data_IF_058198318074
#
_entry.id   IF_058198318074
#
_cell.length_a   1.000
_cell.length_b   1.000
_cell.length_c   1.000
_cell.angle_alpha   90.00
_cell.angle_beta   90.00
_cell.angle_gamma   90.00
#
_symmetry.space_group_name_H-M   'P 1'
#
loop_
_entity.id
_entity.type
_entity.pdbx_description
1 polymer ?
#
# COMPACT_ATOMS: atom_id res chain seq x y z
N UNK A 1 -4.28 17.77 4.26
CA UNK A 1 -5.10 16.45 3.88
C UNK A 1 -3.78 15.30 3.86
N UNK A 2 -3.79 14.25 4.68
CA UNK A 2 -2.95 13.02 4.65
C UNK A 2 -3.67 12.18 4.20
N UNK A 3 -2.98 11.45 3.40
CA UNK A 3 -2.99 9.95 2.31
C UNK A 3 -2.33 9.27 2.92
N UNK A 4 -3.27 7.95 2.72
CA UNK A 4 -2.28 6.59 2.86
C UNK A 4 -2.34 5.44 1.39
N UNK A 5 -0.51 5.33 1.18
CA UNK A 5 -0.41 4.27 0.26
C UNK A 5 -0.72 2.94 0.89
N UNK A 6 -1.16 2.23 0.17
CA UNK A 6 -1.82 0.71 0.46
C UNK A 6 -1.87 0.05 -1.20
N UNK A 7 -1.32 -1.73 -0.77
CA UNK A 7 -1.47 -1.94 -1.82
C UNK A 7 -3.48 -2.43 -1.82
N UNK A 8 -3.99 -2.35 -3.34
CA UNK A 8 -5.64 -2.58 -3.38
C UNK A 8 -5.73 -4.02 -3.72
N UNK A 9 -5.88 -4.92 -2.68
CA UNK A 9 -5.97 -6.41 -3.33
C UNK A 9 -7.19 -6.20 -4.55
N UNK A 10 -8.43 -6.04 -4.50
CA UNK A 10 -9.37 -5.56 -5.11
C UNK A 10 -9.13 -5.05 -6.94
N UNK A 11 -7.63 -4.03 -6.74
CA UNK A 11 -7.84 -3.85 -8.16
C UNK A 11 -6.22 -4.28 -8.46
N UNK A 12 -5.13 -5.02 -7.62
CA UNK A 12 -3.98 -5.51 -7.95
C UNK A 12 -3.55 -4.64 -7.83
N UNK A 13 -3.50 -3.16 -7.22
CA UNK A 13 -3.00 -1.93 -7.88
C UNK A 13 -2.19 -1.17 -6.50
N UNK A 14 -0.99 -0.19 -6.53
CA UNK A 14 -0.69 0.55 -5.90
C UNK A 14 -1.95 2.16 -5.82
N UNK A 15 -2.80 2.38 -4.27
CA UNK A 15 -3.51 3.64 -4.10
C UNK A 15 -3.45 4.33 -3.01
N UNK A 16 -3.58 5.55 -3.55
CA UNK A 16 -4.13 6.74 -2.76
C UNK A 16 -5.27 6.66 -1.77
N UNK A 17 -5.05 5.88 -0.49
CA UNK A 17 -6.71 6.51 0.08
C UNK A 17 -6.04 7.88 1.27
N UNK A 18 -7.21 8.43 0.94
CA UNK A 18 -7.79 9.81 1.88
C UNK A 18 -7.88 9.25 3.12
N UNK A 19 -7.25 9.71 4.28
CA UNK A 19 -7.37 9.25 5.47
C UNK A 19 -8.59 10.12 6.01
N UNK A 20 -9.20 10.80 5.94
CA UNK A 20 -10.84 12.01 5.96
C UNK A 20 -11.84 11.11 5.25
N UNK A 21 -11.52 10.11 4.77
CA UNK A 21 -12.66 9.48 4.26
C UNK A 21 -12.76 7.52 4.54
N UNK A 22 -11.97 7.17 5.18
CA UNK A 22 -11.84 6.04 6.16
C UNK A 22 -12.55 5.95 7.25
N UNK A 23 -13.81 5.30 7.01
CA UNK A 23 -14.76 5.06 8.21
C UNK A 23 -14.16 4.12 9.13
N UNK A 24 -13.84 3.19 8.94
CA UNK A 24 -13.38 1.92 9.46
C UNK A 24 -12.36 0.93 8.92
N UNK A 25 -11.36 0.18 9.72
CA UNK A 25 -10.53 -0.55 8.96
C UNK A 25 -10.20 -1.70 9.94
N UNK A 26 -10.89 -3.22 9.59
CA UNK A 26 -10.34 -4.11 10.35
C UNK A 26 -9.46 -5.14 9.73
N UNK A 27 -8.59 -5.42 11.05
CA UNK A 27 -7.31 -6.48 10.83
C UNK A 27 -7.89 -7.67 10.27
N UNK A 28 -7.37 -8.09 8.92
CA UNK A 28 -7.69 -9.64 8.56
C UNK A 28 -6.53 -10.52 8.96
N UNK A 29 -6.77 -11.94 9.63
CA UNK A 29 -5.51 -12.14 10.34
C UNK A 29 -4.95 -13.04 8.75
N UNK A 30 -5.76 -13.00 7.81
CA UNK A 30 -4.96 -13.76 6.27
C UNK A 30 -3.86 -12.73 5.75
N UNK A 31 -3.04 -13.31 5.50
CA UNK A 31 -1.90 -12.97 5.19
C UNK A 31 -1.91 -12.37 3.52
N UNK A 32 -1.57 -11.48 2.99
CA UNK A 32 -1.33 -10.56 2.00
C UNK A 32 -0.86 -12.00 1.01
N UNK A 33 -1.45 -12.29 -0.20
CA UNK A 33 -1.02 -13.58 -1.63
C UNK A 33 0.58 -13.14 -1.60
N UNK A 34 0.71 -11.67 -1.47
CA UNK A 34 2.00 -11.32 -1.90
C UNK A 34 3.26 -11.18 -0.85
N UNK A 35 3.93 -11.40 -1.02
CA UNK A 35 4.99 -11.05 0.39
C UNK A 35 5.08 -9.63 -0.02
N UNK A 36 5.37 -8.93 1.57
CA UNK A 36 5.28 -7.27 1.93
C UNK A 36 6.53 -6.79 1.17
N UNK A 37 7.52 -7.85 1.24
CA UNK A 37 8.89 -7.61 0.60
C UNK A 37 9.12 -7.00 -1.04
N UNK A 38 8.30 -8.21 -1.58
CA UNK A 38 8.26 -7.79 -3.40
C UNK A 38 7.14 -6.35 -3.35
N UNK A 39 6.36 -6.66 -2.16
CA UNK A 39 4.99 -5.45 -2.68
C UNK A 39 5.97 -3.93 -2.66
N UNK A 40 6.87 -4.14 -1.54
CA UNK A 40 7.82 -3.11 -1.31
C UNK A 40 8.89 -2.58 -1.98
N UNK A 41 8.96 -3.35 -2.84
CA UNK A 41 10.18 -3.09 -3.86
C UNK A 41 9.50 -2.61 -5.03
N UNK A 42 8.41 -3.33 -5.39
CA UNK A 42 7.83 -2.84 -7.02
C UNK A 42 6.95 -1.68 -6.40
N UNK A 43 6.54 -0.96 -5.37
CA UNK A 43 6.21 0.56 -5.04
C UNK A 43 7.17 1.18 -4.94
N UNK A 44 8.65 0.95 -4.62
CA UNK A 44 9.79 1.78 -4.94
C UNK A 44 10.14 1.91 -6.37
N UNK A 45 9.97 1.12 -7.46
CA UNK A 45 10.14 1.47 -8.47
C UNK A 45 8.89 2.55 -9.51
N UNK A 46 7.98 1.93 -8.52
CA UNK A 46 7.14 3.14 -9.15
C UNK A 46 6.89 4.24 -8.60
N UNK A 47 7.47 4.66 -7.56
CA UNK A 47 7.75 6.29 -7.25
C UNK A 47 9.26 6.10 -7.49
N UNK A 48 9.72 7.23 -8.46
CA UNK A 48 11.13 7.56 -8.59
C UNK A 48 11.70 8.37 -7.46
N UNK A 49 11.83 7.44 -6.00
CA UNK A 49 12.17 7.60 -4.64
C UNK A 49 13.38 6.88 -4.70
N UNK A 50 14.26 7.80 -4.48
CA UNK A 50 15.48 7.17 -4.19
C UNK A 50 15.92 6.10 -2.87
N UNK A 51 16.28 5.04 -3.06
CA UNK A 51 16.69 4.43 -1.83
C UNK A 51 17.47 4.88 -0.86
N UNK A 52 17.33 5.75 0.04
CA UNK A 52 18.39 6.33 0.86
C UNK A 52 18.82 4.66 1.87
N UNK A 53 20.05 4.62 1.67
CA UNK A 53 20.91 3.55 2.47
C UNK A 53 21.05 3.96 3.86
#
# INVERSE_FOLDING_TARGET
>A
MRVLMAWCELRQDFRHFRTDRIIDMALHEVRYPRRRTVLLKEWRETQDVPVEN
#
